data_IF_267431752287
#
_entry.id   IF_267431752287
#
_cell.length_a   1.000
_cell.length_b   1.000
_cell.length_c   1.000
_cell.angle_alpha   90.00
_cell.angle_beta   90.00
_cell.angle_gamma   90.00
#
_symmetry.space_group_name_H-M   'P 1'
#
loop_
_entity.id
_entity.type
_entity.pdbx_description
1 polymer ?
#
# COMPACT_ATOMS: atom_id res chain seq x y z
N UNK A 1 21.53 -27.19 -83.46
CA UNK A 1 20.95 -28.53 -83.52
C UNK A 1 21.20 -29.18 -82.21
N UNK A 2 19.75 -29.19 -81.61
CA UNK A 2 18.45 -28.72 -81.65
C UNK A 2 17.35 -29.48 -80.68
N UNK A 3 16.26 -28.88 -80.08
CA UNK A 3 15.71 -27.60 -80.62
C UNK A 3 15.31 -26.85 -79.12
N UNK A 4 14.62 -25.74 -79.08
CA UNK A 4 14.46 -25.34 -78.10
C UNK A 4 12.65 -25.82 -77.37
N UNK A 5 12.34 -26.81 -76.85
CA UNK A 5 11.12 -26.76 -76.01
C UNK A 5 10.79 -26.15 -75.31
N UNK A 6 9.32 -25.49 -75.56
CA UNK A 6 8.84 -24.10 -75.06
C UNK A 6 8.04 -24.66 -73.62
N UNK A 7 8.64 -23.73 -72.76
CA UNK A 7 7.80 -23.62 -71.25
C UNK A 7 6.70 -22.95 -71.33
N UNK A 8 5.11 -23.29 -71.59
CA UNK A 8 3.82 -23.17 -71.70
C UNK A 8 3.47 -22.78 -70.94
N UNK A 9 3.54 -21.37 -70.16
CA UNK A 9 2.97 -20.36 -69.27
C UNK A 9 2.04 -20.13 -69.19
N UNK A 10 1.37 -21.16 -69.20
CA UNK A 10 -0.74 -21.23 -69.51
C UNK A 10 -1.56 -20.81 -68.22
N UNK A 11 -1.31 -19.33 -68.46
CA UNK A 11 -2.45 -18.40 -67.70
C UNK A 11 -3.27 -17.74 -68.49
N UNK A 12 -4.33 -18.82 -68.56
CA UNK A 12 -5.86 -18.02 -69.18
C UNK A 12 -6.87 -16.70 -68.64
N UNK A 13 -6.15 -16.02 -67.43
CA UNK A 13 -6.71 -15.09 -67.08
C UNK A 13 -5.52 -13.97 -66.43
N UNK A 14 -5.93 -12.96 -67.45
CA UNK A 14 -4.58 -11.78 -67.15
C UNK A 14 -4.69 -11.18 -66.09
N UNK A 15 -5.04 -11.49 -65.19
CA UNK A 15 -5.25 -11.00 -63.40
C UNK A 15 -3.43 -10.75 -63.07
N UNK A 16 -3.46 -9.57 -62.48
CA UNK A 16 -1.90 -9.08 -62.02
C UNK A 16 -2.16 -10.12 -60.80
N UNK A 17 -0.84 -11.12 -60.56
CA UNK A 17 -0.52 -11.38 -59.22
C UNK A 17 0.14 -10.82 -58.43
N UNK A 18 -0.16 -9.69 -57.74
CA UNK A 18 0.26 -9.18 -56.34
C UNK A 18 0.34 -10.37 -55.17
N UNK A 19 1.84 -10.13 -55.18
CA UNK A 19 2.57 -11.27 -54.01
C UNK A 19 2.76 -10.55 -53.04
N UNK A 20 1.32 -11.40 -52.21
CA UNK A 20 1.45 -10.20 -50.62
C UNK A 20 2.07 -10.65 -49.92
N UNK A 21 2.74 -10.36 -48.86
CA UNK A 21 3.75 -10.35 -48.35
C UNK A 21 2.72 -10.30 -46.92
N UNK A 22 1.95 -11.63 -46.14
CA UNK A 22 1.29 -11.17 -45.57
C UNK A 22 2.46 -11.17 -43.63
N UNK A 23 2.93 -9.69 -43.84
CA UNK A 23 3.67 -9.78 -42.44
C UNK A 23 2.74 -9.74 -41.19
N UNK A 24 3.10 -10.59 -40.24
CA UNK A 24 1.89 -11.12 -39.03
C UNK A 24 2.48 -10.00 -38.13
N UNK A 25 2.19 -9.19 -37.41
CA UNK A 25 2.97 -8.18 -36.43
C UNK A 25 2.59 -9.18 -35.65
N UNK A 26 3.29 -8.91 -34.95
CA UNK A 26 3.59 -9.93 -33.28
C UNK A 26 3.21 -8.78 -32.64
N UNK A 27 2.16 -8.43 -32.28
CA UNK A 27 1.68 -7.83 -30.73
C UNK A 27 2.62 -8.18 -29.52
N UNK A 28 3.02 -7.31 -29.06
CA UNK A 28 3.73 -7.20 -28.25
C UNK A 28 2.66 -7.60 -26.64
N UNK A 29 2.38 -8.95 -26.32
CA UNK A 29 1.10 -9.12 -25.17
C UNK A 29 1.88 -8.37 -23.86
N UNK A 30 3.29 -9.04 -23.85
CA UNK A 30 3.69 -7.89 -22.46
C UNK A 30 3.86 -6.68 -22.56
N UNK A 31 3.91 -6.22 -23.34
CA UNK A 31 3.48 -4.34 -23.48
C UNK A 31 2.02 -4.01 -22.95
N UNK A 32 1.04 -4.84 -23.64
CA UNK A 32 -0.23 -4.63 -23.14
C UNK A 32 -0.54 -5.20 -22.02
N UNK A 33 -0.21 -6.10 -21.75
CA UNK A 33 -0.12 -6.82 -19.79
C UNK A 33 0.67 -5.66 -18.80
N UNK A 34 1.73 -5.17 -19.36
CA UNK A 34 2.47 -3.95 -18.43
C UNK A 34 1.52 -2.61 -18.46
N UNK A 35 0.78 -2.58 -19.47
CA UNK A 35 0.25 -1.22 -18.96
C UNK A 35 -1.03 -1.37 -18.54
N UNK A 36 -2.04 -2.31 -18.46
CA UNK A 36 -2.90 -2.95 -17.78
C UNK A 36 -2.68 -2.92 -16.24
N UNK A 37 -1.89 -3.49 -15.84
CA UNK A 37 -1.13 -3.40 -14.96
C UNK A 37 -0.90 -2.26 -14.21
N UNK A 38 -0.45 -1.56 -14.55
CA UNK A 38 0.25 -0.02 -14.41
C UNK A 38 -0.91 0.84 -13.92
N UNK A 39 -2.00 1.22 -14.70
CA UNK A 39 -3.49 1.70 -14.80
C UNK A 39 -3.81 0.90 -13.55
N UNK A 40 -3.92 -0.08 -13.39
CA UNK A 40 -5.04 -0.84 -12.36
C UNK A 40 -4.18 -0.73 -10.92
N UNK A 41 -3.27 -0.59 -10.71
CA UNK A 41 -1.90 -0.22 -10.16
C UNK A 41 -2.38 1.60 -9.78
N UNK A 42 -2.30 2.45 -10.65
CA UNK A 42 -2.85 3.47 -10.53
C UNK A 42 -3.95 3.99 -9.85
N UNK A 43 -4.79 3.32 -10.73
CA UNK A 43 -6.76 3.27 -10.10
C UNK A 43 -7.10 2.72 -8.93
N UNK A 44 -5.65 2.07 -8.05
CA UNK A 44 -6.10 1.36 -6.57
C UNK A 44 -5.20 2.14 -5.87
N UNK A 45 -3.93 3.34 -6.43
CA UNK A 45 -3.14 4.38 -5.85
C UNK A 45 -4.13 5.26 -5.31
N UNK A 46 -4.69 5.50 -6.57
CA UNK A 46 -6.13 6.62 -6.21
C UNK A 46 -7.17 6.36 -5.58
N UNK A 47 -7.52 5.52 -5.51
CA UNK A 47 -8.73 5.14 -4.60
C UNK A 47 -8.28 5.31 -3.10
N UNK A 48 -7.17 4.44 -2.84
CA UNK A 48 -6.58 4.85 -1.54
C UNK A 48 -6.23 6.08 -1.13
N UNK A 49 -5.22 7.45 -1.93
CA UNK A 49 -5.61 8.03 -1.71
C UNK A 49 -6.82 9.05 -1.32
N UNK A 50 -7.80 8.98 -2.45
CA UNK A 50 -8.88 9.70 -2.42
C UNK A 50 -9.50 9.54 -0.90
N UNK A 51 -9.48 7.88 -0.15
CA UNK A 51 -10.19 7.24 1.14
C UNK A 51 -9.51 7.67 2.27
N UNK A 52 -8.01 8.12 2.02
CA UNK A 52 -7.23 8.81 2.95
C UNK A 52 -7.42 9.95 3.24
N UNK A 53 -8.01 10.95 1.89
CA UNK A 53 -8.49 12.38 1.77
C UNK A 53 -9.47 12.58 2.67
N UNK A 54 -10.60 11.91 2.12
CA UNK A 54 -11.94 11.74 3.20
C UNK A 54 -11.86 11.50 4.26
N UNK A 55 -10.86 10.52 4.57
CA UNK A 55 -10.97 10.33 6.09
C UNK A 55 -9.69 11.26 7.36
N UNK A 56 -9.14 12.13 6.67
CA UNK A 56 -8.18 13.06 7.13
C UNK A 56 -9.26 14.43 7.10
N UNK A 57 -9.95 14.76 6.12
CA UNK A 57 -10.89 15.83 6.09
C UNK A 57 -12.18 15.70 6.84
N UNK A 58 -12.37 14.62 7.07
CA UNK A 58 -13.96 14.08 8.22
C UNK A 58 -13.14 14.21 9.54
N UNK A 59 -11.75 13.99 9.87
CA UNK A 59 -11.45 14.09 11.38
C UNK A 59 -11.39 15.69 11.44
N UNK A 60 -10.40 16.73 10.43
CA UNK A 60 -10.72 17.80 9.90
C UNK A 60 -11.55 18.79 10.72
N UNK A 61 -12.82 18.04 9.99
CA UNK A 61 -14.26 18.59 10.27
C UNK A 61 -14.72 18.47 11.31
N UNK A 62 -14.46 17.53 11.99
CA UNK A 62 -14.83 17.06 13.41
C UNK A 62 -14.19 17.82 14.49
N UNK A 63 -12.72 17.77 14.75
CA UNK A 63 -11.78 18.77 15.28
C UNK A 63 -12.34 19.69 15.21
N UNK A 64 -12.83 20.96 13.79
CA UNK A 64 -13.58 21.75 13.82
C UNK A 64 -14.99 22.30 14.55
N UNK A 65 -15.55 21.27 14.70
CA UNK A 65 -16.69 21.45 15.48
C UNK A 65 -17.36 21.06 16.85
N UNK A 66 -15.42 21.03 17.60
CA UNK A 66 -15.42 20.75 18.55
C UNK A 66 -15.37 19.51 19.18
N UNK A 67 -15.96 18.28 18.15
CA UNK A 67 -16.03 16.80 18.73
C UNK A 67 -14.35 16.57 18.17
N UNK A 68 -14.21 16.26 19.40
CA UNK A 68 -12.43 15.59 19.87
C UNK A 68 -12.41 13.92 20.08
N UNK A 69 -13.43 13.17 19.63
CA UNK A 69 -13.99 11.71 20.01
C UNK A 69 -12.48 10.74 18.97
N UNK A 70 -11.97 9.90 19.34
CA UNK A 70 -11.60 8.88 18.85
C UNK A 70 -11.87 8.95 17.66
N UNK A 71 -11.46 8.53 16.41
CA UNK A 71 -11.75 8.46 15.19
C UNK A 71 -12.37 6.84 15.20
N UNK A 72 -12.98 6.61 14.09
CA UNK A 72 -14.19 5.14 14.44
C UNK A 72 -12.59 4.05 13.83
N UNK A 73 -11.46 4.16 13.72
CA UNK A 73 -10.59 3.15 13.02
C UNK A 73 -9.26 4.07 13.49
N UNK A 74 -8.25 3.74 14.44
CA UNK A 74 -7.03 4.23 14.22
C UNK A 74 -6.04 3.23 14.38
N UNK A 75 -4.55 4.11 13.99
CA UNK A 75 -3.34 2.93 14.24
C UNK A 75 -2.60 3.44 14.61
N UNK A 76 -1.77 2.67 15.49
CA UNK A 76 -0.97 3.20 16.54
C UNK A 76 0.18 1.93 16.53
N UNK A 77 1.76 2.31 16.94
CA UNK A 77 3.13 1.80 16.51
C UNK A 77 3.20 1.51 18.19
N UNK A 78 3.44 -0.11 18.06
CA UNK A 78 3.75 -0.96 19.46
C UNK A 78 4.99 -0.46 19.73
N UNK A 79 5.45 0.24 20.74
CA UNK A 79 6.07 0.72 21.66
C UNK A 79 7.01 -0.58 22.58
N UNK A 80 6.36 -1.14 23.35
CA UNK A 80 7.09 -1.81 23.96
C UNK A 80 6.55 -3.05 24.07
N UNK A 81 7.29 -4.42 24.69
CA UNK A 81 6.91 -5.69 24.64
C UNK A 81 6.12 -6.58 25.52
N UNK A 82 5.18 -5.54 26.22
CA UNK A 82 4.07 -6.16 27.41
C UNK A 82 3.14 -6.91 26.69
N UNK A 83 2.51 -6.99 25.31
CA UNK A 83 1.95 -8.05 24.58
C UNK A 83 2.67 -9.28 23.76
N UNK A 84 4.12 -9.37 23.91
CA UNK A 84 4.51 -10.84 23.67
C UNK A 84 4.00 -11.79 24.10
N UNK A 85 3.89 -12.95 23.32
CA UNK A 85 4.24 -12.40 21.66
C UNK A 85 2.84 -12.70 20.45
N UNK A 86 1.91 -11.78 21.40
CA UNK A 86 0.58 -11.74 20.70
C UNK A 86 0.87 -10.85 19.31
N UNK A 87 1.49 -9.58 20.41
CA UNK A 87 2.21 -8.10 19.49
C UNK A 87 3.17 -7.77 19.35
N UNK A 88 4.05 -7.97 18.64
CA UNK A 88 5.69 -7.48 18.96
C UNK A 88 5.88 -5.88 18.71
N UNK A 89 6.63 -5.47 19.54
CA UNK A 89 7.22 -4.27 19.41
C UNK A 89 7.60 -3.59 17.88
N UNK A 90 7.19 -3.16 17.70
CA UNK A 90 7.41 -2.00 15.64
C UNK A 90 6.12 -2.97 15.50
N UNK A 91 5.21 -3.71 15.71
CA UNK A 91 3.83 -3.64 15.20
C UNK A 91 3.11 -2.77 14.91
N UNK A 92 2.48 -2.60 13.90
CA UNK A 92 1.34 -1.30 13.53
C UNK A 92 -0.39 -2.30 14.35
N UNK A 93 -0.90 -1.89 15.10
CA UNK A 93 -2.34 -2.59 15.82
C UNK A 93 -3.20 -1.46 15.10
N UNK A 94 -4.18 -1.86 14.71
CA UNK A 94 -5.62 -1.12 14.12
C UNK A 94 -6.27 -1.34 14.98
N UNK A 95 -6.74 -0.46 15.79
CA UNK A 95 -8.23 -0.33 16.57
C UNK A 95 -9.33 0.00 16.12
N UNK A 96 -10.48 -0.48 16.40
CA UNK A 96 -12.10 0.00 15.97
C UNK A 96 -12.32 0.26 17.36
N UNK A 97 -13.41 1.45 17.24
CA UNK A 97 -14.18 2.16 18.23
C UNK A 97 -15.35 1.26 18.92
N UNK A 98 -15.62 0.87 19.95
CA UNK A 98 -16.48 0.13 20.53
C UNK A 98 -17.26 0.69 21.43
N UNK A 99 -18.37 0.37 21.68
CA UNK A 99 -19.10 0.63 22.62
C UNK A 99 -18.41 -0.01 24.13
N UNK A 100 -18.41 0.06 25.39
CA UNK A 100 -17.94 -0.62 26.87
C UNK A 100 -18.84 -1.76 27.05
N UNK A 101 -20.04 -1.54 26.77
CA UNK A 101 -20.85 -2.64 27.16
C UNK A 101 -20.64 -4.34 25.74
N UNK A 102 -19.83 -3.95 24.74
CA UNK A 102 -20.21 -4.84 23.82
C UNK A 102 -18.62 -5.63 24.20
N UNK A 103 -17.41 -4.89 24.71
CA UNK A 103 -16.00 -5.22 25.46
C UNK A 103 -16.33 -6.77 26.01
N UNK A 104 -15.24 -7.86 25.62
CA UNK A 104 -15.44 -8.77 26.69
C UNK A 104 -13.95 -8.91 27.30
N UNK A 105 -14.16 -10.26 28.39
CA UNK A 105 -12.53 -10.60 28.69
C UNK A 105 -12.32 -11.22 27.97
N UNK A 106 -10.99 -10.69 27.80
CA UNK A 106 -9.61 -11.85 26.57
C UNK A 106 -9.63 -10.80 25.46
N UNK A 107 -10.60 -9.74 25.24
CA UNK A 107 -10.25 -8.53 24.24
C UNK A 107 -8.69 -7.81 24.12
N UNK A 108 -8.20 -7.87 23.24
CA UNK A 108 -7.41 -6.27 23.77
C UNK A 108 -7.58 -5.15 22.95
N UNK A 109 -7.76 -4.00 23.94
CA UNK A 109 -7.75 -2.72 23.99
C UNK A 109 -6.54 -1.88 24.07
N UNK A 110 -6.61 -0.91 23.18
CA UNK A 110 -6.14 0.60 23.35
C UNK A 110 -6.87 1.32 24.23
N UNK A 111 -6.07 2.00 25.36
CA UNK A 111 -7.12 3.06 25.93
C UNK A 111 -5.64 4.09 26.65
N UNK A 112 -6.60 5.12 27.09
CA UNK A 112 -5.74 6.17 27.84
C UNK A 112 -5.23 5.60 29.38
N UNK A 113 -4.19 6.01 29.93
CA UNK A 113 -3.77 5.07 31.35
C UNK A 113 -4.28 6.23 32.28
N UNK A 114 -4.75 5.83 33.20
CA UNK A 114 -5.29 6.58 34.44
C UNK A 114 -4.18 6.38 35.17
N UNK A 115 -3.05 5.46 35.65
CA UNK A 115 -1.86 5.67 36.34
C UNK A 115 -1.40 6.46 36.23
N UNK A 116 -1.00 7.16 37.63
CA UNK A 116 0.09 8.38 37.70
C UNK A 116 1.13 8.18 37.29
N UNK A 117 1.24 7.24 37.41
CA UNK A 117 3.10 7.03 36.63
C UNK A 117 3.10 7.17 34.99
N UNK A 118 1.87 6.46 34.36
CA UNK A 118 1.75 6.67 33.29
C UNK A 118 0.83 7.84 32.85
N UNK A 119 0.62 8.43 33.16
CA UNK A 119 -0.55 9.29 33.31
C UNK A 119 -0.77 10.18 31.79
N UNK A 120 -1.93 9.87 30.20
CA UNK A 120 -1.97 10.55 29.38
C UNK A 120 -0.98 9.60 28.32
N UNK A 121 -0.67 8.57 28.65
CA UNK A 121 0.02 7.48 27.97
C UNK A 121 -0.95 6.61 27.28
N UNK A 122 -0.76 5.96 25.99
CA UNK A 122 -1.65 5.16 25.07
C UNK A 122 -1.41 3.93 25.34
N UNK A 123 -2.00 3.10 26.52
CA UNK A 123 -1.36 1.68 26.70
C UNK A 123 -2.36 0.74 26.01
N UNK A 124 -2.18 -0.77 25.39
CA UNK A 124 -2.40 -1.72 24.77
C UNK A 124 -2.58 -2.86 25.73
N UNK A 125 -3.55 -3.66 26.17
CA UNK A 125 -3.16 -4.41 27.19
C UNK A 125 -4.67 -5.32 26.42
N UNK A 126 -4.48 -6.87 27.25
CA UNK A 126 -5.84 -7.41 27.34
C UNK A 126 -6.84 -7.27 28.80
N UNK A 127 -7.79 -7.27 27.93
CA UNK A 127 -9.09 -7.45 29.50
C UNK A 127 -8.79 -8.44 30.20
N UNK A 128 -8.57 -8.95 31.54
CA UNK A 128 -8.56 -9.93 32.27
C UNK A 128 -10.02 -10.12 32.91
N UNK A 129 -10.61 -9.03 33.68
CA UNK A 129 -12.06 -8.81 33.89
C UNK A 129 -12.99 -7.63 33.65
N UNK A 130 -13.92 -7.43 33.61
CA UNK A 130 -15.03 -6.72 33.46
C UNK A 130 -15.64 -6.17 34.55
N UNK A 131 -15.96 -4.93 34.63
CA UNK A 131 -16.86 -4.98 35.92
C UNK A 131 -17.96 -3.62 35.45
N UNK A 132 -19.57 -3.71 36.04
CA UNK A 132 -20.51 -2.99 35.62
C UNK A 132 -20.94 -2.23 36.77
N UNK A 133 -20.70 -0.98 37.13
CA UNK A 133 -21.44 -0.02 38.16
C UNK A 133 -22.92 0.26 37.58
N UNK A 134 -23.61 -0.52 38.51
CA UNK A 134 -25.39 -0.41 38.20
C UNK A 134 -25.87 1.54 38.70
N UNK A 135 -24.77 1.75 39.29
CA UNK A 135 -25.41 3.18 40.02
C UNK A 135 -24.71 4.42 38.93
N UNK A 136 -23.54 4.34 38.57
CA UNK A 136 -22.80 5.31 37.40
C UNK A 136 -23.61 4.53 35.66
N UNK A 137 -24.20 3.80 35.53
CA UNK A 137 -24.36 2.69 34.47
C UNK A 137 -23.40 2.87 33.63
N UNK A 138 -21.86 2.75 34.17
CA UNK A 138 -20.40 2.73 33.80
C UNK A 138 -19.85 1.36 33.87
N UNK A 139 -19.08 1.10 32.43
CA UNK A 139 -18.09 0.06 32.68
C UNK A 139 -16.66 0.33 33.07
N UNK A 140 -15.97 -0.73 33.92
CA UNK A 140 -14.38 -0.58 34.57
C UNK A 140 -13.46 -2.04 33.55
N UNK A 141 -12.66 -1.77 33.45
CA UNK A 141 -11.61 -2.93 32.78
C UNK A 141 -10.69 -3.32 33.50
N UNK A 142 -10.59 -4.23 34.43
CA UNK A 142 -8.98 -4.83 34.72
C UNK A 142 -8.19 -5.19 33.44
N UNK A 143 -7.20 -4.39 33.32
CA UNK A 143 -6.03 -4.79 31.72
C UNK A 143 -4.80 -5.42 32.40
N UNK A 144 -4.18 -6.50 31.17
CA UNK A 144 -2.77 -7.07 32.04
C UNK A 144 -2.54 -7.18 30.34
N UNK A 145 -1.19 -6.74 30.00
CA UNK A 145 -0.42 -7.30 29.13
C UNK A 145 0.33 -8.16 29.26
N UNK A 146 -0.14 -9.13 27.88
CA UNK A 146 0.08 -11.01 27.82
C UNK A 146 1.74 -11.56 28.31
N UNK A 147 2.52 -10.24 28.54
CA UNK A 147 3.89 -10.84 28.94
C UNK A 147 3.92 -10.37 30.34
N UNK A 148 3.30 -9.30 31.13
CA UNK A 148 3.03 -9.09 32.25
C UNK A 148 3.38 -10.26 33.61
N UNK A 149 3.83 -9.89 34.70
CA UNK A 149 3.49 -11.17 35.53
C UNK A 149 2.23 -10.74 36.24
N UNK A 150 1.85 -9.39 36.61
CA UNK A 150 0.83 -8.87 37.22
C UNK A 150 0.03 -8.37 36.51
N UNK A 151 -1.33 -8.21 36.40
CA UNK A 151 -2.45 -7.57 36.37
C UNK A 151 -1.94 -5.77 36.30
N UNK A 152 -2.40 -4.96 35.55
CA UNK A 152 -2.37 -3.46 35.92
C UNK A 152 -3.19 -3.06 36.88
N UNK A 153 -3.03 -2.17 37.92
CA UNK A 153 -2.87 -1.91 39.18
C UNK A 153 -3.87 -1.11 38.80
N UNK A 154 -4.27 0.00 38.00
CA UNK A 154 -5.88 1.07 37.62
C UNK A 154 -6.65 0.35 36.98
N UNK A 155 -7.88 0.02 36.60
CA UNK A 155 -8.82 0.24 35.84
C UNK A 155 -8.87 0.91 35.17
N UNK A 156 -9.06 0.83 33.93
CA UNK A 156 -9.36 1.02 32.54
C UNK A 156 -10.98 1.73 32.50
N UNK A 157 -11.40 2.70 32.74
CA UNK A 157 -12.91 3.78 32.09
C UNK A 157 -13.07 3.73 31.17
N UNK A 158 -14.07 2.96 30.75
CA UNK A 158 -14.93 3.35 29.59
C UNK A 158 -14.85 4.40 28.46
N UNK A 159 -14.69 5.64 29.32
CA UNK A 159 -14.43 7.15 29.19
C UNK A 159 -12.93 7.22 28.34
N UNK A 160 -11.84 6.01 28.92
CA UNK A 160 -10.22 6.65 28.31
C UNK A 160 -10.45 5.15 27.17
N UNK A 161 -11.59 4.40 26.86
CA UNK A 161 -11.32 3.48 25.68
C UNK A 161 -11.33 4.05 24.17
N UNK A 162 -10.16 3.85 23.89
CA UNK A 162 -10.15 4.45 22.58
C UNK A 162 -10.17 3.16 21.07
N UNK A 163 -10.29 2.16 21.50
CA UNK A 163 -11.09 0.54 20.75
C UNK A 163 -10.38 -0.33 20.87
N UNK A 164 -11.10 -1.30 20.44
CA UNK A 164 -10.35 -2.70 20.44
C UNK A 164 -9.53 -3.06 19.22
N UNK A 165 -8.30 -3.64 19.60
CA UNK A 165 -7.48 -4.18 18.54
C UNK A 165 -8.45 -5.23 17.73
N UNK A 166 -8.03 -5.03 16.82
CA UNK A 166 -9.56 -6.09 15.34
C UNK A 166 -8.28 -6.53 14.42
N UNK A 167 -7.19 -5.90 14.25
CA UNK A 167 -5.98 -5.91 13.25
C UNK A 167 -4.54 -5.55 13.69
N UNK A 168 -4.02 -6.80 13.68
CA UNK A 168 -2.01 -6.46 13.24
C UNK A 168 -1.39 -5.98 12.06
N UNK A 169 -0.26 -5.68 11.74
CA UNK A 169 0.47 -5.79 10.65
C UNK A 169 1.69 -5.73 11.35
N UNK A 170 2.44 -7.05 11.30
CA UNK A 170 4.23 -7.11 11.66
C UNK A 170 4.83 -6.31 11.14
N UNK A 171 5.83 -5.59 11.69
CA UNK A 171 6.95 -4.75 11.27
C UNK A 171 6.99 -3.52 10.58
N UNK A 172 5.40 -3.21 10.52
CA UNK A 172 5.16 -2.39 9.70
C UNK A 172 5.66 -0.70 10.33
N UNK A 173 5.86 -1.02 11.90
CA UNK A 173 6.60 0.14 12.60
C UNK A 173 7.67 0.46 12.37
N UNK A 174 8.53 -0.66 11.68
CA UNK A 174 10.21 -0.12 11.13
C UNK A 174 9.89 0.59 9.85
N UNK A 175 8.94 0.64 9.00
CA UNK A 175 8.83 1.21 7.69
C UNK A 175 8.68 3.17 7.97
N UNK A 176 7.45 3.00 9.04
CA UNK A 176 7.31 4.51 9.76
C UNK A 176 8.73 5.31 10.87
N UNK A 177 9.55 4.17 11.04
CA UNK A 177 10.69 4.51 11.64
C UNK A 177 12.01 5.09 10.78
N UNK A 178 11.72 4.66 9.60
CA UNK A 178 12.37 5.00 9.02
C UNK A 178 12.50 6.27 7.90
N UNK A 179 11.15 6.61 7.66
CA UNK A 179 10.08 7.28 7.16
C UNK A 179 10.55 8.83 8.04
N UNK A 180 10.28 8.57 9.89
CA UNK A 180 10.45 9.71 10.38
C UNK A 180 11.67 10.32 10.12
N UNK A 181 13.12 9.41 10.33
CA UNK A 181 14.09 10.19 9.96
C UNK A 181 14.77 10.74 8.83
N UNK A 182 15.33 12.27 9.10
CA UNK A 182 16.09 12.98 7.86
C UNK A 182 16.48 12.19 6.28
N UNK A 183 17.40 11.47 7.16
CA UNK A 183 18.29 10.90 6.27
C UNK A 183 17.00 9.39 5.64
N UNK A 184 16.56 8.38 6.37
CA UNK A 184 15.50 7.67 5.61
C UNK A 184 14.58 8.01 4.75
N UNK A 185 14.01 9.28 4.90
CA UNK A 185 13.01 9.91 3.78
C UNK A 185 13.74 10.74 2.72
N UNK A 186 15.35 11.21 3.08
CA UNK A 186 16.07 11.61 1.72
C UNK A 186 16.32 10.13 0.93
N UNK A 187 16.34 8.94 1.61
CA UNK A 187 16.67 7.66 0.99
C UNK A 187 15.69 7.04 0.05
N UNK A 188 14.36 7.65 0.72
CA UNK A 188 13.06 7.05 0.05
C UNK A 188 12.87 7.52 -1.05
N UNK A 189 13.13 9.18 -0.71
CA UNK A 189 12.61 10.44 -2.24
C UNK A 189 13.85 9.72 -3.28
N UNK A 190 15.29 9.81 -2.94
CA UNK A 190 16.12 9.64 -3.55
C UNK A 190 16.20 8.88 -4.75
N UNK A 191 15.93 7.66 -4.11
CA UNK A 191 16.56 6.32 -4.77
C UNK A 191 15.33 6.01 -5.90
N UNK A 192 14.22 6.90 -5.86
CA UNK A 192 13.40 6.25 -6.91
C UNK A 192 13.61 7.49 -8.07
N UNK A 193 13.91 8.54 -7.25
CA UNK A 193 13.93 9.82 -8.52
C UNK A 193 15.17 9.57 -9.41
N UNK A 194 16.25 8.76 -8.91
CA UNK A 194 17.57 8.23 -9.47
C UNK A 194 17.46 7.47 -10.50
N UNK A 195 16.39 5.99 -9.96
CA UNK A 195 15.51 5.44 -10.53
C UNK A 195 15.01 5.72 -11.91
N UNK A 196 14.22 6.45 -11.71
CA UNK A 196 13.31 7.71 -12.93
C UNK A 196 14.30 8.12 -13.82
N UNK A 197 15.30 9.17 -13.63
CA UNK A 197 16.34 9.75 -14.29
C UNK A 197 17.27 8.61 -14.86
N UNK A 198 17.62 7.98 -14.41
CA UNK A 198 18.64 6.67 -15.04
C UNK A 198 18.00 6.24 -16.01
N UNK A 199 16.47 5.69 -16.15
CA UNK A 199 15.50 5.30 -17.11
C UNK A 199 15.61 5.97 -18.20
N UNK A 200 15.05 7.12 -18.22
CA UNK A 200 15.01 7.95 -19.36
C UNK A 200 16.27 8.22 -19.77
N UNK A 201 17.41 8.89 -19.24
CA UNK A 201 18.42 9.17 -19.77
C UNK A 201 18.74 7.86 -20.91
N UNK A 202 18.71 6.40 -20.27
CA UNK A 202 19.07 5.51 -21.00
C UNK A 202 17.87 5.36 -22.16
N UNK A 203 16.94 5.70 -22.04
CA UNK A 203 15.58 5.81 -22.85
C UNK A 203 16.00 6.39 -24.32
N UNK A 204 16.43 7.92 -23.49
CA UNK A 204 17.01 8.49 -24.39
C UNK A 204 17.71 8.57 -25.43
N UNK A 205 19.07 7.33 -24.53
CA UNK A 205 20.02 7.44 -25.89
C UNK A 205 19.46 6.31 -26.77
N UNK A 206 18.97 5.12 -26.51
CA UNK A 206 18.28 4.11 -27.40
C UNK A 206 17.87 4.59 -28.28
N UNK A 207 16.60 5.41 -28.32
CA UNK A 207 15.77 6.21 -29.22
C UNK A 207 16.48 6.95 -30.06
N UNK A 208 18.38 7.63 -29.72
CA UNK A 208 18.92 8.52 -30.49
C UNK A 208 18.93 7.61 -31.74
N UNK A 209 20.31 6.29 -30.97
CA UNK A 209 20.73 5.35 -31.47
C UNK A 209 19.44 4.77 -32.41
N UNK A 210 18.34 4.12 -31.95
CA UNK A 210 17.75 4.14 -32.91
C UNK A 210 16.92 4.53 -34.39
N UNK A 211 17.23 6.15 -34.10
CA UNK A 211 16.54 7.41 -35.80
C UNK A 211 17.89 7.39 -36.05
N UNK A 212 19.51 7.19 -35.66
CA UNK A 212 20.47 6.89 -36.64
C UNK A 212 20.56 6.28 -37.57
N UNK A 213 20.37 4.63 -36.51
CA UNK A 213 20.30 3.34 -37.94
C UNK A 213 19.26 3.50 -38.37
N UNK A 214 17.92 3.96 -38.36
CA UNK A 214 17.11 4.05 -39.37
C UNK A 214 17.45 5.43 -40.56
N UNK A 215 18.04 6.20 -40.35
CA UNK A 215 18.78 6.94 -41.40
C UNK A 215 19.73 6.98 -42.05
N UNK A 216 20.37 6.28 -41.30
CA UNK A 216 21.46 5.37 -42.10
C UNK A 216 20.93 4.10 -43.13
N UNK A 217 20.08 3.48 -43.03
CA UNK A 217 19.41 2.20 -43.68
C UNK A 217 18.88 2.78 -44.94
N UNK A 218 18.08 4.36 -44.79
CA UNK A 218 17.73 4.78 -45.57
C UNK A 218 18.60 6.10 -46.50
N UNK A 219 19.85 6.32 -45.87
CA UNK A 219 20.49 6.47 -47.21
C UNK A 219 21.40 5.93 -47.81
N UNK A 220 20.98 4.32 -47.30
CA UNK A 220 21.81 3.56 -48.43
C UNK A 220 21.24 3.12 -49.61
N UNK A 221 19.86 2.99 -49.07
CA UNK A 221 19.15 2.52 -50.30
C UNK A 221 18.97 3.26 -51.05
N UNK A 222 18.75 5.04 -51.02
CA UNK A 222 18.54 5.60 -52.30
C UNK A 222 19.84 5.98 -53.16
N UNK A 223 21.11 5.41 -52.50
CA UNK A 223 22.26 5.01 -53.38
C UNK A 223 22.39 3.69 -54.44
N UNK A 224 21.73 3.10 -54.55
CA UNK A 224 21.72 2.21 -55.66
C UNK A 224 20.32 2.16 -56.24
#
# INVERSE_FOLDING_TARGET
MDSTSLEINNNYFGVRHYKVHVVKEKIKPIRFITSVISYALFIWLLLIGLTLLVYVADIKIRAAKGDNSPPAINAYVVLTGSMVPEIMPKDVVITKRREAKNLQVGDIITFLSSDPRLTNIIVTHRIKAKYYDATTNKYTFQTKGDANNTADFTLAEDTNIIGEVIFKIPKLGYVQSVLATKGGLIIVVLIPCLAILSYDIVKLGRNIKKKADKKKSELTVVRR
#
